data_IF_952551010311
#
_entry.id   IF_952551010311
#
_cell.length_a   1.000
_cell.length_b   1.000
_cell.length_c   1.000
_cell.angle_alpha   90.00
_cell.angle_beta   90.00
_cell.angle_gamma   90.00
#
_symmetry.space_group_name_H-M   'P 1'
#
loop_
_entity.id
_entity.type
_entity.pdbx_description
1 polymer ?
#
# COMPACT_ATOMS: atom_id res chain seq x y z
N UNK A 1 0.85 -22.41 -14.22
CA UNK A 1 -0.01 -22.00 -12.90
C UNK A 1 0.44 -21.03 -12.15
N UNK A 2 -0.30 -19.57 -11.75
CA UNK A 2 -0.10 -18.90 -11.22
C UNK A 2 -0.21 -19.35 -9.48
N UNK A 3 0.67 -18.86 -8.56
CA UNK A 3 0.41 -18.80 -7.14
C UNK A 3 0.02 -18.36 -6.11
N UNK A 4 -0.13 -16.60 -6.61
CA UNK A 4 -0.51 -15.59 -5.44
C UNK A 4 0.16 -14.22 -6.29
N UNK A 5 -0.62 -13.46 -5.85
CA UNK A 5 -0.02 -11.83 -6.59
C UNK A 5 1.14 -11.62 -5.38
N UNK A 6 2.26 -11.40 -5.84
CA UNK A 6 3.41 -11.18 -5.74
C UNK A 6 3.75 -9.94 -5.24
N UNK A 7 3.43 -9.06 -6.06
CA UNK A 7 4.24 -7.30 -5.79
C UNK A 7 3.14 -6.36 -6.26
N UNK A 8 3.31 -5.48 -6.30
CA UNK A 8 2.45 -3.87 -6.62
C UNK A 8 3.93 -3.42 -6.88
N UNK A 9 3.86 -2.76 -8.17
CA UNK A 9 5.51 -1.75 -8.73
C UNK A 9 5.02 -0.73 -9.02
N UNK A 10 5.78 0.51 -8.36
CA UNK A 10 5.22 2.18 -8.68
C UNK A 10 6.41 3.10 -8.76
N UNK A 11 6.43 3.94 -9.68
CA UNK A 11 7.29 4.87 -9.76
C UNK A 11 7.09 5.68 -8.79
N UNK A 12 8.01 6.49 -8.26
CA UNK A 12 7.62 7.73 -7.27
C UNK A 12 8.29 8.76 -7.61
N UNK A 13 7.63 10.15 -7.33
CA UNK A 13 8.38 11.40 -7.34
C UNK A 13 9.49 11.41 -6.67
N UNK A 14 9.73 10.78 -5.49
CA UNK A 14 10.40 10.64 -4.24
C UNK A 14 10.80 9.58 -3.78
N UNK A 15 11.74 9.17 -4.01
CA UNK A 15 11.88 7.81 -3.00
C UNK A 15 11.95 7.56 -1.81
N UNK A 16 12.70 8.64 -0.88
CA UNK A 16 12.75 8.66 0.16
C UNK A 16 11.50 8.98 0.66
N UNK A 17 10.59 9.81 0.72
CA UNK A 17 8.99 10.09 0.69
C UNK A 17 8.44 9.17 0.96
N UNK A 18 8.59 8.53 -0.02
CA UNK A 18 7.69 7.46 -0.30
C UNK A 18 8.18 5.96 0.23
N UNK A 19 9.54 5.97 0.70
CA UNK A 19 10.00 5.20 2.31
C UNK A 19 9.49 5.29 3.49
N UNK A 20 9.54 6.78 3.73
CA UNK A 20 9.21 6.76 5.09
C UNK A 20 7.66 6.88 4.92
N UNK A 21 6.48 6.91 4.30
CA UNK A 21 5.39 6.99 4.33
C UNK A 21 5.08 5.03 4.48
N UNK A 22 5.71 4.60 3.41
CA UNK A 22 5.15 3.13 3.48
C UNK A 22 5.82 2.49 4.63
N UNK A 23 7.02 2.47 5.11
CA UNK A 23 7.63 1.98 5.86
C UNK A 23 7.39 2.53 7.36
N UNK A 24 7.38 3.58 7.49
CA UNK A 24 6.99 4.37 8.83
C UNK A 24 5.98 5.18 8.91
N UNK A 25 4.90 4.93 8.41
CA UNK A 25 3.27 5.22 8.37
C UNK A 25 2.45 4.35 8.18
N UNK A 26 3.04 3.33 7.26
CA UNK A 26 1.84 2.23 7.21
C UNK A 26 2.73 1.00 7.76
N UNK A 27 3.69 0.96 8.62
CA UNK A 27 4.62 -0.50 8.93
C UNK A 27 4.77 -1.44 7.77
N UNK A 28 5.11 -1.03 6.63
CA UNK A 28 5.69 -1.81 5.72
C UNK A 28 7.26 -2.68 6.32
N UNK A 29 8.20 -3.49 6.10
CA UNK A 29 9.37 -3.57 6.37
C UNK A 29 10.40 -3.73 4.89
N UNK A 30 11.51 -2.90 5.26
CA UNK A 30 12.00 -2.51 4.13
C UNK A 30 12.69 -4.34 3.92
N UNK A 31 12.88 -4.73 2.70
CA UNK A 31 13.73 -5.92 2.48
C UNK A 31 15.40 -5.69 1.91
N UNK A 32 15.35 -4.74 0.72
CA UNK A 32 16.17 -4.51 0.25
C UNK A 32 16.34 -3.45 -0.88
N UNK A 33 17.64 -3.24 -1.30
CA UNK A 33 17.22 -1.97 -1.98
C UNK A 33 18.30 -2.29 -3.68
N UNK A 34 17.61 -1.82 -4.32
CA UNK A 34 17.63 -1.84 -6.24
C UNK A 34 18.77 -0.53 -6.57
N UNK A 35 19.82 -1.44 -6.44
CA UNK A 35 21.13 -0.59 -6.21
C UNK A 35 21.85 -0.96 -7.72
N UNK A 36 22.38 0.13 -8.35
CA UNK A 36 23.21 -0.22 -10.13
C UNK A 36 24.60 0.02 -9.87
N UNK A 37 25.03 -0.48 -10.89
CA UNK A 37 26.32 -0.76 -11.09
C UNK A 37 27.63 0.37 -10.66
N UNK A 38 26.95 1.54 -10.43
CA UNK A 38 27.60 2.55 -9.81
C UNK A 38 27.35 2.81 -8.27
N UNK A 39 26.70 2.25 -7.89
CA UNK A 39 26.29 2.13 -6.52
C UNK A 39 25.58 2.96 -6.25
N UNK A 40 24.36 3.38 -7.18
CA UNK A 40 23.33 4.51 -6.50
C UNK A 40 21.72 3.59 -6.62
N UNK A 41 21.56 3.63 -5.37
CA UNK A 41 19.65 3.07 -4.91
C UNK A 41 18.93 4.13 -6.16
N UNK A 42 18.32 2.81 -7.00
CA UNK A 42 16.85 3.69 -8.00
C UNK A 42 15.53 2.97 -7.35
N UNK A 43 15.43 2.03 -6.50
CA UNK A 43 14.63 1.71 -5.69
C UNK A 43 14.39 0.58 -4.42
N UNK A 44 13.49 0.93 -4.00
CA UNK A 44 13.43 -0.34 -2.52
C UNK A 44 12.31 -1.23 -2.79
N UNK A 45 12.60 -2.33 -1.77
CA UNK A 45 11.80 -4.06 -2.23
C UNK A 45 10.97 -3.67 -0.49
N UNK A 46 9.38 -3.72 -0.47
CA UNK A 46 9.42 -3.27 0.55
C UNK A 46 7.89 -4.28 1.06
N UNK A 47 7.89 -5.34 2.54
CA UNK A 47 7.52 -6.14 2.70
C UNK A 47 6.10 -5.82 3.37
N UNK A 48 4.78 -5.95 2.97
CA UNK A 48 3.85 -5.62 3.39
C UNK A 48 2.86 -6.53 4.66
N UNK A 49 2.75 -7.86 4.22
CA UNK A 49 2.64 -9.25 4.72
C UNK A 49 2.71 -10.69 4.31
N UNK A 50 2.89 -11.53 5.16
CA UNK A 50 3.10 -13.02 4.53
C UNK A 50 3.83 -13.19 2.93
N UNK A 51 3.56 -13.23 1.84
CA UNK A 51 4.14 -13.02 0.89
C UNK A 51 3.99 -12.04 -0.65
N UNK A 52 3.24 -10.51 0.22
CA UNK A 52 3.10 -9.60 -0.89
C UNK A 52 3.97 -8.41 -0.31
N UNK A 53 4.61 -8.00 -1.16
CA UNK A 53 5.24 -7.09 -1.17
C UNK A 53 5.18 -5.70 -2.29
N UNK A 54 5.63 -4.76 -1.71
CA UNK A 54 5.76 -3.21 -3.12
C UNK A 54 6.85 -2.67 -3.40
N UNK A 55 6.87 -2.41 -4.67
CA UNK A 55 8.52 -1.81 -5.05
C UNK A 55 7.99 -0.44 -5.63
N UNK A 56 9.26 -0.02 -5.07
CA UNK A 56 9.10 1.65 -5.41
C UNK A 56 10.88 2.02 -6.18
N UNK A 57 9.60 2.95 -6.95
CA UNK A 57 11.22 2.96 -8.02
C UNK A 57 11.17 4.65 -8.62
N UNK A 58 12.76 5.16 -8.67
CA UNK A 58 12.27 6.23 -8.94
C UNK A 58 12.20 6.44 -10.37
N UNK A 59 12.01 7.99 -11.45
CA UNK A 59 12.10 8.05 -12.99
C UNK A 59 10.80 8.55 -13.38
N UNK A 60 10.54 9.21 -12.03
CA UNK A 60 9.75 10.43 -12.64
C UNK A 60 10.27 11.76 -12.07
N UNK A 61 11.66 11.88 -12.13
CA UNK A 61 12.33 12.94 -11.94
C UNK A 61 11.05 14.14 -11.01
N UNK A 62 10.90 14.29 -9.95
CA UNK A 62 10.08 14.53 -9.53
C UNK A 62 8.55 15.21 -9.69
N UNK A 63 8.41 14.95 -10.85
CA UNK A 63 7.36 15.03 -11.13
C UNK A 63 6.14 13.53 -10.48
N UNK A 64 4.82 13.97 -10.55
CA UNK A 64 3.61 12.79 -10.00
C UNK A 64 3.59 12.04 -11.14
N UNK A 65 3.07 11.13 -10.74
CA UNK A 65 3.04 9.67 -11.95
C UNK A 65 1.22 10.37 -12.24
N UNK A 66 1.53 9.84 -13.82
CA UNK A 66 -0.14 10.04 -14.32
C UNK A 66 -1.35 9.47 -13.25
N UNK A 67 -2.22 10.59 -13.60
CA UNK A 67 -3.12 10.14 -12.82
C UNK A 67 -4.16 9.06 -13.36
N UNK A 68 -4.17 7.96 -12.92
CA UNK A 68 -5.63 7.14 -13.54
C UNK A 68 -4.50 5.80 -14.01
N UNK A 69 -3.50 5.58 -13.58
CA UNK A 69 -3.20 4.53 -14.30
C UNK A 69 -3.52 3.24 -13.32
N UNK A 70 -3.98 2.97 -12.08
CA UNK A 70 -4.86 1.69 -11.44
C UNK A 70 -5.44 2.72 -10.22
N UNK A 71 -6.43 2.40 -10.07
CA UNK A 71 -7.55 2.73 -9.32
C UNK A 71 -7.32 2.18 -8.07
N UNK A 72 -6.57 1.66 -7.35
CA UNK A 72 -6.11 1.52 -5.87
C UNK A 72 -5.44 -0.17 -6.02
N UNK A 73 -4.62 -0.25 -4.73
CA UNK A 73 -4.36 -1.44 -3.83
C UNK A 73 -5.30 -1.41 -2.68
N UNK A 74 -5.61 -2.43 -2.24
CA UNK A 74 -6.50 -2.94 -1.14
C UNK A 74 -5.09 -4.09 -0.13
N UNK A 75 -5.36 -3.14 1.12
CA UNK A 75 -4.67 -3.93 2.20
C UNK A 75 -5.55 -4.20 2.96
N UNK A 76 -5.14 -5.70 3.35
CA UNK A 76 -6.25 -5.82 4.29
C UNK A 76 -5.47 -5.93 5.82
N UNK A 77 -6.41 -5.13 6.90
CA UNK A 77 -6.06 -4.82 8.26
C UNK A 77 -6.76 -5.78 9.42
N UNK A 78 -6.12 -6.48 10.46
CA UNK A 78 -7.44 -7.39 11.33
C UNK A 78 -8.28 -6.18 11.87
N UNK A 79 -8.06 -4.92 12.53
CA UNK A 79 -9.00 -3.94 12.94
C UNK A 79 -8.94 -2.60 12.13
N UNK A 80 -9.74 -2.47 11.34
CA UNK A 80 -9.98 -1.35 10.61
C UNK A 80 -10.42 0.08 11.48
N UNK A 81 -10.70 0.09 12.57
CA UNK A 81 -11.15 1.35 13.58
C UNK A 81 -9.15 1.49 14.13
N UNK A 82 -9.13 0.60 14.65
CA UNK A 82 -7.32 0.64 15.40
C UNK A 82 -6.68 1.43 14.11
N UNK A 83 -6.44 0.57 12.69
CA UNK A 83 -5.51 0.85 11.76
C UNK A 83 -5.73 2.66 11.58
N UNK A 84 -6.81 2.66 11.29
CA UNK A 84 -7.60 4.18 11.04
C UNK A 84 -6.82 5.26 12.15
N UNK A 85 -7.21 4.98 13.56
CA UNK A 85 -6.62 5.75 14.75
C UNK A 85 -5.34 5.40 14.34
N UNK A 86 -4.40 4.30 14.41
CA UNK A 86 -3.05 4.69 14.34
C UNK A 86 -2.17 5.91 12.94
N UNK A 87 -3.05 5.22 11.75
CA UNK A 87 -2.47 6.14 10.83
C UNK A 87 -2.99 7.71 11.03
N UNK A 88 -4.25 8.00 11.24
CA UNK A 88 -4.30 9.25 11.67
C UNK A 88 -3.49 9.90 12.87
N UNK A 89 -3.28 9.08 13.73
CA UNK A 89 -1.96 9.72 14.64
C UNK A 89 -0.42 9.71 14.08
N UNK A 90 -0.18 9.07 12.90
CA UNK A 90 1.37 9.45 12.68
C UNK A 90 0.99 10.26 11.41
N UNK A 91 -0.39 10.64 11.39
CA UNK A 91 -0.30 12.35 9.97
C UNK A 91 -1.39 11.75 8.74
N UNK A 92 -1.58 10.37 8.97
CA UNK A 92 -1.74 10.35 7.51
C UNK A 92 -3.37 10.33 7.57
N UNK A 93 -4.28 11.32 6.44
CA UNK A 93 -5.22 11.21 6.11
C UNK A 93 -6.13 9.85 5.79
N UNK A 94 -6.93 9.48 6.62
CA UNK A 94 -8.01 8.22 6.19
C UNK A 94 -9.02 8.79 6.73
N UNK A 95 -10.02 8.03 5.25
CA UNK A 95 -12.05 8.73 5.47
C UNK A 95 -12.17 7.14 6.75
N UNK A 96 -13.53 7.58 7.37
CA UNK A 96 -14.20 7.20 8.39
C UNK A 96 -14.21 5.46 7.82
N UNK A 97 -14.29 4.70 8.61
CA UNK A 97 -14.34 3.16 8.15
C UNK A 97 -16.15 3.49 7.85
N UNK A 98 -16.41 2.51 6.73
CA UNK A 98 -18.00 2.14 6.29
C UNK A 98 -17.67 0.70 5.62
N UNK A 99 -19.12 0.28 5.60
CA UNK A 99 -19.63 -1.09 5.02
C UNK A 99 -19.56 -1.11 3.64
N UNK A 100 -19.00 -2.15 3.03
CA UNK A 100 -18.56 -1.79 1.63
C UNK A 100 -19.78 -2.64 1.18
N UNK A 101 -20.28 -2.60 0.08
CA UNK A 101 -21.78 -3.67 -0.57
C UNK A 101 -21.17 -5.03 -1.36
N UNK A 102 -19.92 -5.19 -0.46
CA UNK A 102 -19.23 -6.63 -0.05
C UNK A 102 -18.97 -7.09 1.42
N UNK A 103 -20.28 -6.71 1.97
CA UNK A 103 -20.29 -6.56 2.83
C UNK A 103 -19.00 -6.76 4.11
N UNK A 104 -17.82 -6.30 3.28
CA UNK A 104 -16.26 -5.54 4.17
C UNK A 104 -16.03 -4.21 4.53
N UNK A 105 -15.69 -4.60 6.05
CA UNK A 105 -15.50 -2.93 6.24
C UNK A 105 -14.40 -2.21 5.68
N UNK A 106 -14.22 -0.89 4.87
CA UNK A 106 -13.45 -0.41 4.62
C UNK A 106 -13.09 0.74 4.85
N UNK A 107 -11.64 1.83 4.78
CA UNK A 107 -11.43 2.92 4.94
C UNK A 107 -10.19 3.48 3.75
N UNK A 108 -10.35 4.65 3.31
CA UNK A 108 -9.45 5.28 2.15
C UNK A 108 -8.14 6.43 2.66
N UNK A 109 -6.79 5.70 2.34
CA UNK A 109 -5.78 7.16 2.19
C UNK A 109 -5.03 6.83 0.92
N UNK A 110 -4.21 7.96 0.74
CA UNK A 110 -3.72 8.59 -0.29
C UNK A 110 -2.00 8.04 0.05
N UNK A 111 -1.45 7.69 -0.86
CA UNK A 111 -0.08 7.70 -0.53
C UNK A 111 0.73 9.18 -1.09
N UNK A 112 1.92 9.10 -0.61
CA UNK A 112 2.50 10.65 -1.23
C UNK A 112 2.30 11.27 -2.67
N UNK A 113 2.15 10.00 -3.73
CA UNK A 113 1.89 10.29 -5.05
C UNK A 113 0.32 10.45 -5.92
N UNK A 114 -0.09 10.68 -4.70
CA UNK A 114 -1.68 10.29 -5.36
C UNK A 114 -2.54 9.14 -5.29
N UNK A 115 -1.42 7.91 -4.73
CA UNK A 115 -2.32 6.57 -5.38
C UNK A 115 -3.16 6.03 -4.40
N UNK A 116 -4.26 6.03 -4.83
CA UNK A 116 -5.23 5.27 -3.33
C UNK A 116 -5.30 4.08 -3.02
N UNK A 117 -5.27 3.96 -1.83
CA UNK A 117 -4.90 2.70 -1.07
C UNK A 117 -6.35 2.29 -0.20
N UNK A 118 -7.04 1.49 -0.42
CA UNK A 118 -7.94 0.85 0.03
C UNK A 118 -7.58 0.07 1.50
N UNK A 119 -8.16 0.35 2.87
CA UNK A 119 -7.56 -0.24 3.76
C UNK A 119 -8.84 -1.80 4.01
N UNK A 120 -8.97 -2.66 4.18
CA UNK A 120 -9.69 -3.95 4.58
C UNK A 120 -9.90 -4.51 5.35
N UNK A 121 -11.15 -4.79 5.77
CA UNK A 121 -11.47 -5.28 7.14
C UNK A 121 -12.44 -6.80 6.60
N UNK A 122 -12.10 -8.14 6.57
CA UNK A 122 -13.27 -8.71 6.46
C UNK A 122 -14.69 -8.86 7.69
N UNK A 123 -15.57 -9.27 7.34
CA UNK A 123 -16.75 -9.22 8.03
C UNK A 123 -16.77 -10.92 7.82
N UNK A 124 -17.69 -11.20 8.84
CA UNK A 124 -18.45 -12.94 8.70
C UNK A 124 -19.35 -12.96 7.65
N UNK A 125 -20.00 -11.56 6.81
CA UNK A 125 -20.94 -11.81 6.01
C UNK A 125 -19.95 -11.34 4.29
N UNK A 126 -19.00 -11.27 4.48
CA UNK A 126 -18.16 -10.69 3.50
C UNK A 126 -18.62 -11.73 2.23
N UNK A 127 -18.76 -11.26 1.38
CA UNK A 127 -18.84 -11.59 0.14
C UNK A 127 -17.60 -12.82 -0.85
N UNK A 128 -16.42 -12.36 -0.27
CA UNK A 128 -15.04 -12.63 -0.26
C UNK A 128 -14.76 -13.74 0.42
N UNK A 129 -15.57 -14.12 1.76
CA UNK A 129 -15.12 -14.73 2.75
C UNK A 129 -15.73 -16.44 2.58
N UNK A 130 -15.76 -17.03 1.19
CA UNK A 130 -15.88 -18.58 0.44
C UNK A 130 -14.66 -18.72 -0.51
N UNK A 131 -13.72 -17.74 -0.48
CA UNK A 131 -12.86 -17.55 -1.50
C UNK A 131 -11.45 -17.40 -0.56
N UNK A 132 -11.33 -16.85 0.75
CA UNK A 132 -10.02 -16.92 1.74
C UNK A 132 -8.94 -17.77 1.59
N UNK A 133 -10.15 -19.13 1.17
CA UNK A 133 -8.83 -20.35 1.21
C UNK A 133 -9.19 -21.17 2.87
#
# INVERSE_FOLDING_TARGET
MLTAFAHACYRVSDLERSIEFYRDKLGCTHAFDFVNDEGVRFGVYLKVAGRSFIELFTGLEGEAPPAGLFMHICLEVPDLEAAVAELRAKGVEASDPYLGSDNSWQSWITDPDGNRIELHCYTKDSLQGPWLG
#
